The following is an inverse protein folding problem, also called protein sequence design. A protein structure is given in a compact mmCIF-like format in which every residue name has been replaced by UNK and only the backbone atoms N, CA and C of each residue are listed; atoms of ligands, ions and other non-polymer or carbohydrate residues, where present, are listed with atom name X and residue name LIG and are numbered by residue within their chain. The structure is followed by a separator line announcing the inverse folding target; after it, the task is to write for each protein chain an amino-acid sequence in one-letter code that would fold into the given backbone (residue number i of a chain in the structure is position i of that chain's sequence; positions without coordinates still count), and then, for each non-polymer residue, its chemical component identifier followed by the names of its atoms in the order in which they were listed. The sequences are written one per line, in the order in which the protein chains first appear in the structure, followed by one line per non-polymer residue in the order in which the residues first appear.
data_IF_009122438929
#
_entry.id   IF_009122438929
#
_cell.length_a   1.000
_cell.length_b   1.000
_cell.length_c   1.000
_cell.angle_alpha   90.00
_cell.angle_beta   90.00
_cell.angle_gamma   90.00
#
_symmetry.space_group_name_H-M   'P 1'
#
loop_
_entity.id
_entity.type
_entity.pdbx_description
1 polymer ?
#
# COMPACT_ATOMS: atom_id res chain seq x y z
N UNK A 1 -14.70 19.59 -2.55
CA UNK A 1 -14.25 18.71 -2.32
C UNK A 1 -12.66 17.83 -2.40
N UNK A 2 -11.65 17.56 -0.96
CA UNK A 2 -10.87 17.02 -1.62
C UNK A 2 -10.67 15.59 -2.04
N UNK A 3 -9.61 15.16 -2.66
CA UNK A 3 -9.57 13.42 -2.98
C UNK A 3 -8.47 12.88 -2.21
N UNK A 4 -8.29 11.83 -1.55
CA UNK A 4 -6.77 11.29 -0.98
C UNK A 4 -6.52 10.49 -2.04
N UNK A 5 -5.63 10.08 -2.83
CA UNK A 5 -4.85 9.33 -3.62
C UNK A 5 -3.56 8.46 -3.29
N UNK A 6 -3.58 7.22 -3.24
CA UNK A 6 -2.80 6.90 -3.07
C UNK A 6 -1.78 6.45 -3.77
N UNK A 7 -0.88 6.85 -4.26
CA UNK A 7 0.22 6.57 -5.52
C UNK A 7 1.06 5.11 -5.42
N UNK A 8 0.92 3.96 -4.88
CA UNK A 8 1.42 3.07 -4.11
C UNK A 8 2.66 2.65 -5.48
N UNK A 9 1.37 2.23 -6.59
CA UNK A 9 1.99 1.74 -8.17
C UNK A 9 3.57 2.16 -8.14
N UNK A 10 3.60 3.87 -8.27
CA UNK A 10 4.56 4.62 -8.60
C UNK A 10 5.89 4.47 -7.59
N UNK A 11 5.74 4.60 -6.74
CA UNK A 11 6.35 4.36 -5.33
C UNK A 11 7.42 2.63 -5.43
N UNK A 12 6.44 1.85 -5.45
CA UNK A 12 7.13 0.29 -5.60
C UNK A 12 7.44 0.49 -7.08
N UNK A 13 7.62 1.18 -8.20
CA UNK A 13 8.27 0.57 -9.09
C UNK A 13 9.51 1.29 -8.76
N UNK A 14 9.71 2.24 -8.31
CA UNK A 14 10.73 3.31 -7.91
C UNK A 14 11.93 2.32 -7.42
N UNK A 15 10.73 1.91 -6.19
CA UNK A 15 12.02 0.89 -5.40
C UNK A 15 12.23 -0.35 -5.48
N UNK A 16 11.70 -1.18 -6.97
CA UNK A 16 11.87 -2.02 -7.62
C UNK A 16 11.29 -3.03 -6.32
N UNK A 17 9.96 -2.98 -5.82
CA UNK A 17 9.70 -3.89 -4.51
C UNK A 17 8.05 -4.48 -5.36
N UNK A 18 8.38 -5.37 -5.39
CA UNK A 18 6.60 -6.07 -5.66
C UNK A 18 5.71 -6.53 -4.70
N UNK A 19 4.58 -6.37 -5.17
CA UNK A 19 3.32 -6.49 -4.13
C UNK A 19 3.20 -7.67 -3.15
N UNK A 20 3.41 -8.75 -3.70
CA UNK A 20 3.78 -10.03 -2.56
C UNK A 20 5.05 -9.47 -1.43
N UNK A 21 6.54 -8.79 -1.70
CA UNK A 21 7.10 -8.33 -0.67
C UNK A 21 6.60 -7.33 -0.34
N UNK A 22 5.95 -6.61 -0.34
CA UNK A 22 5.74 -5.43 0.33
C UNK A 22 4.41 -5.72 1.28
N UNK A 23 3.33 -6.81 0.95
CA UNK A 23 2.43 -7.37 1.80
C UNK A 23 2.84 -8.15 2.92
N UNK A 24 4.11 -8.86 2.66
CA UNK A 24 4.79 -9.79 3.68
C UNK A 24 5.61 -8.81 4.27
N UNK A 25 6.04 -8.06 4.34
CA UNK A 25 6.75 -6.42 5.18
C UNK A 25 5.89 -6.02 5.71
N UNK A 26 5.06 -5.88 5.44
CA UNK A 26 3.81 -4.75 6.36
C UNK A 26 2.66 -5.66 7.22
N UNK A 27 3.12 -7.33 6.70
CA UNK A 27 2.22 -8.02 7.27
C UNK A 27 0.47 -8.38 7.13
N UNK A 28 0.00 -8.33 5.87
CA UNK A 28 -1.11 -7.39 5.60
C UNK A 28 -1.53 -8.87 4.23
N UNK A 29 -2.48 -9.43 4.10
CA UNK A 29 -2.48 -10.06 2.79
C UNK A 29 -2.94 -9.29 1.53
N UNK A 30 -2.05 -9.99 0.57
CA UNK A 30 -2.46 -9.38 -1.22
C UNK A 30 -2.87 -8.40 -1.74
N UNK A 31 -4.32 -9.63 -1.21
CA UNK A 31 -5.63 -9.22 -1.45
C UNK A 31 -6.11 -7.81 -1.01
N UNK A 32 -5.57 -7.56 0.19
CA UNK A 32 -5.89 -6.27 1.10
C UNK A 32 -4.91 -4.99 0.21
N UNK A 33 -3.52 -5.55 0.22
CA UNK A 33 -2.59 -4.68 -0.18
C UNK A 33 -2.99 -4.48 -1.72
N UNK A 34 -3.63 -5.04 -2.76
CA UNK A 34 -4.12 -4.71 -4.23
C UNK A 34 -5.03 -3.63 -3.97
N UNK A 35 -6.30 -4.05 -3.45
CA UNK A 35 -7.43 -3.27 -2.91
C UNK A 35 -6.50 -1.46 -2.78
N UNK A 36 -5.75 -1.63 -1.67
CA UNK A 36 -4.78 0.13 -1.07
C UNK A 36 -4.73 0.16 -2.33
N UNK A 37 -3.36 0.10 -3.05
CA UNK A 37 -2.55 0.27 -4.39
C UNK A 37 -3.80 0.74 -5.23
N UNK A 38 -4.55 -0.35 -5.36
CA UNK A 38 -5.71 0.40 -6.87
C UNK A 38 -6.60 1.38 -6.32
N UNK A 39 -6.52 2.17 -5.24
CA UNK A 39 -7.69 2.81 -4.32
C UNK A 39 -8.67 2.44 -4.28
N UNK A 40 -9.23 1.41 -4.24
CA UNK A 40 -10.24 0.34 -3.67
C UNK A 40 -10.75 -0.08 -2.30
N UNK A 41 -9.86 0.85 -1.50
CA UNK A 41 -9.61 0.89 -0.21
C UNK A 41 -11.41 1.56 0.33
N UNK A 42 -11.84 1.41 1.24
CA UNK A 42 -13.05 2.14 2.09
C UNK A 42 -12.28 2.78 3.17
N UNK A 43 -11.43 1.66 4.30
CA UNK A 43 -11.09 2.47 4.99
C UNK A 43 -9.37 1.84 5.65
N UNK A 44 -8.39 2.51 6.52
CA UNK A 44 -6.96 1.73 6.43
C UNK A 44 -7.28 2.50 7.59
N UNK A 45 -6.46 1.79 8.51
CA UNK A 45 -5.94 1.60 9.39
C UNK A 45 -4.45 2.75 9.96
N UNK A 46 -4.23 3.62 10.74
CA UNK A 46 -3.09 4.54 10.45
C UNK A 46 -1.61 3.11 10.82
N UNK A 47 -1.87 2.00 11.38
CA UNK A 47 -0.92 1.28 11.47
C UNK A 47 -0.16 0.86 10.62
N UNK A 48 -1.40 0.26 9.61
CA UNK A 48 -1.06 -0.12 8.20
C UNK A 48 -0.08 0.69 7.04
N UNK A 49 -0.57 2.15 7.18
CA UNK A 49 -0.31 3.31 6.18
C UNK A 49 1.41 3.42 7.13
N UNK A 50 1.47 3.02 7.95
CA UNK A 50 2.66 3.33 8.95
C UNK A 50 4.04 2.52 8.31
N UNK A 51 3.58 1.10 8.41
CA UNK A 51 3.89 -0.49 7.99
C UNK A 51 4.78 -0.21 6.18
N UNK A 52 3.64 0.57 5.62
CA UNK A 52 3.68 0.56 3.97
C UNK A 52 4.87 1.64 3.97
N UNK A 53 5.16 3.10 4.98
CA UNK A 53 5.46 3.76 4.56
C UNK A 53 7.16 3.43 5.37
N UNK A 54 7.34 2.98 6.04
CA UNK A 54 8.53 2.18 6.20
C UNK A 54 8.79 0.99 5.50
N UNK A 55 7.99 -0.15 5.12
CA UNK A 55 8.41 -0.97 4.16
C UNK A 55 8.88 -0.37 2.58
N UNK A 56 8.23 0.86 2.50
CA UNK A 56 8.96 1.30 1.15
C UNK A 56 10.14 3.12 1.37
#
# INVERSE_FOLDING_TARGET
MGNIVLRLDRVMLERKMTLNELAEKVGITNVNLSKIKNNKVTALRFSTLAGICEAL
#
